data_IF_972399425078
#
_entry.id   IF_972399425078
#
_cell.length_a   1.000
_cell.length_b   1.000
_cell.length_c   1.000
_cell.angle_alpha   90.00
_cell.angle_beta   90.00
_cell.angle_gamma   90.00
#
_symmetry.space_group_name_H-M   'P 1'
#
loop_
_entity.id
_entity.type
_entity.pdbx_description
1 polymer ?
#
# COMPACT_ATOMS: atom_id res chain seq x y z
N UNK A 1 16.37 -20.00 3.79
CA UNK A 1 17.37 -19.85 3.41
C UNK A 1 16.63 -19.93 1.93
N UNK A 2 17.17 -18.63 1.03
CA UNK A 2 17.32 -18.18 -0.36
C UNK A 2 18.63 -17.96 -0.57
N UNK A 3 19.59 -18.09 -1.75
CA UNK A 3 20.84 -17.38 -1.69
C UNK A 3 21.34 -16.27 -1.70
N UNK A 4 22.49 -15.73 -0.87
CA UNK A 4 23.08 -14.63 -1.90
C UNK A 4 23.71 -14.80 -2.72
N UNK A 5 23.47 -13.57 -3.67
CA UNK A 5 25.07 -13.81 -4.92
C UNK A 5 25.33 -12.62 -4.58
N UNK A 6 26.51 -12.31 -4.43
CA UNK A 6 27.76 -11.41 -4.20
C UNK A 6 28.38 -11.09 -5.82
N UNK A 7 28.62 -9.86 -5.64
CA UNK A 7 29.45 -9.55 -7.18
C UNK A 7 30.70 -8.33 -6.60
N UNK A 8 31.49 -8.26 -6.65
CA UNK A 8 32.65 -7.02 -6.43
C UNK A 8 32.63 -6.13 -7.45
N UNK A 9 33.34 -4.73 -6.83
CA UNK A 9 33.69 -3.66 -7.86
C UNK A 9 33.22 -2.99 -8.62
N UNK A 10 33.10 -1.79 -8.43
CA UNK A 10 34.71 -0.86 -8.76
C UNK A 10 34.28 0.73 -7.79
N UNK A 11 35.65 0.91 -7.83
CA UNK A 11 35.90 3.00 -6.92
C UNK A 11 35.78 3.66 -7.88
N UNK A 12 35.38 5.20 -7.49
CA UNK A 12 35.60 6.50 -7.68
C UNK A 12 34.10 6.72 -8.91
N UNK A 13 33.85 7.70 -8.19
CA UNK A 13 33.18 8.99 -8.51
C UNK A 13 32.76 9.75 -6.96
N UNK A 14 33.15 11.36 -7.21
CA UNK A 14 32.69 12.41 -6.00
C UNK A 14 31.93 13.24 -6.52
N UNK A 15 30.89 13.25 -5.53
CA UNK A 15 29.77 14.32 -5.01
C UNK A 15 28.57 14.80 -6.23
N UNK A 16 27.51 14.69 -5.70
CA UNK A 16 26.25 15.19 -5.97
C UNK A 16 25.19 14.93 -4.76
N UNK A 17 24.28 15.72 -4.56
CA UNK A 17 23.43 15.50 -3.59
C UNK A 17 22.37 14.71 -4.64
N UNK A 18 22.01 13.30 -4.25
CA UNK A 18 20.99 12.20 -4.86
C UNK A 18 19.92 12.66 -4.64
N UNK A 19 18.56 12.46 -5.42
CA UNK A 19 17.42 12.96 -5.23
C UNK A 19 16.66 12.10 -4.79
N UNK A 20 15.04 12.33 -3.96
CA UNK A 20 14.20 11.58 -3.67
C UNK A 20 14.11 10.10 -3.57
N UNK A 21 14.66 9.06 -2.96
CA UNK A 21 14.64 8.02 -2.96
C UNK A 21 12.97 7.49 -2.52
N UNK A 22 12.65 7.07 -3.87
CA UNK A 22 11.31 6.73 -3.86
C UNK A 22 11.71 4.90 -4.12
N UNK A 23 11.09 4.03 -3.03
CA UNK A 23 10.74 2.53 -3.32
C UNK A 23 9.70 2.40 -4.22
N UNK A 24 10.17 2.27 -5.46
CA UNK A 24 9.36 1.79 -6.15
C UNK A 24 9.77 0.47 -6.95
N UNK A 25 9.02 -1.06 -6.26
CA UNK A 25 9.31 -2.18 -6.89
C UNK A 25 8.16 -2.41 -8.13
N UNK A 26 8.59 -2.30 -9.04
CA UNK A 26 8.69 -2.70 -10.38
C UNK A 26 6.76 -3.23 -10.28
N UNK A 27 5.41 -2.76 -10.86
CA UNK A 27 4.49 -4.10 -10.66
C UNK A 27 4.58 -4.73 -11.87
N UNK A 28 5.34 -5.63 -12.03
CA UNK A 28 4.52 -6.68 -13.08
C UNK A 28 3.22 -6.89 -13.33
N UNK A 29 2.48 -6.71 -14.35
CA UNK A 29 1.29 -6.87 -14.95
C UNK A 29 1.93 -8.09 -16.12
N UNK A 30 1.20 -9.19 -15.13
CA UNK A 30 1.14 -10.71 -16.01
C UNK A 30 0.65 -10.85 -17.46
N UNK A 31 1.70 -10.61 -18.47
CA UNK A 31 1.23 -11.09 -19.84
C UNK A 31 0.63 -11.98 -19.95
N UNK A 32 -0.58 -12.02 -20.87
CA UNK A 32 -1.49 -12.96 -21.49
C UNK A 32 -0.67 -13.65 -22.38
N UNK A 33 -1.16 -15.13 -22.01
CA UNK A 33 -0.52 -15.72 -22.89
C UNK A 33 0.59 -16.89 -22.90
N UNK A 34 0.49 -17.95 -22.11
CA UNK A 34 1.38 -19.10 -22.42
C UNK A 34 0.48 -20.10 -22.81
N UNK A 35 1.08 -20.58 -23.88
CA UNK A 35 0.07 -21.58 -24.53
C UNK A 35 0.36 -23.24 -23.94
N UNK A 36 -0.49 -23.48 -22.92
CA UNK A 36 -0.26 -25.23 -22.47
C UNK A 36 -0.66 -26.07 -23.32
N UNK A 37 0.61 -27.27 -23.42
CA UNK A 37 0.47 -28.17 -24.25
C UNK A 37 -1.19 -29.17 -23.92
N UNK A 38 -1.57 -29.41 -25.14
CA UNK A 38 -2.36 -30.82 -25.46
C UNK A 38 -1.65 -31.83 -24.49
N UNK A 39 -2.39 -32.42 -23.83
CA UNK A 39 -2.18 -33.95 -22.91
C UNK A 39 -2.70 -34.33 -21.55
N UNK A 40 -4.12 -33.53 -20.84
CA UNK A 40 -4.31 -33.62 -19.52
C UNK A 40 -5.11 -34.27 -20.67
N UNK A 41 -5.84 -35.70 -20.37
CA UNK A 41 -7.47 -36.62 -19.89
C UNK A 41 -7.99 -36.16 -18.52
N UNK A 42 -8.03 -35.18 -18.13
CA UNK A 42 -8.99 -34.71 -17.30
C UNK A 42 -9.59 -35.78 -16.54
N UNK A 43 -9.72 -35.80 -15.17
CA UNK A 43 -10.16 -36.89 -14.47
C UNK A 43 -12.28 -36.77 -14.40
N UNK A 44 -12.53 -35.85 -14.94
CA UNK A 44 -13.82 -35.58 -15.45
C UNK A 44 -13.97 -36.73 -16.66
N UNK A 45 -13.03 -36.69 -18.01
CA UNK A 45 -13.63 -37.38 -19.05
C UNK A 45 -13.60 -38.75 -18.23
N UNK A 46 -12.52 -39.36 -17.66
CA UNK A 46 -12.55 -40.78 -17.06
C UNK A 46 -14.16 -41.06 -16.07
N UNK A 47 -14.51 -40.22 -15.63
CA UNK A 47 -15.49 -40.54 -14.81
C UNK A 47 -17.16 -40.62 -15.90
N UNK A 48 -16.95 -39.54 -16.93
CA UNK A 48 -17.95 -39.89 -17.86
C UNK A 48 -18.16 -41.23 -18.50
N UNK A 49 -16.74 -41.24 -19.19
CA UNK A 49 -16.91 -42.81 -19.87
C UNK A 49 -17.53 -44.55 -19.00
N UNK A 50 -16.95 -43.75 -17.39
CA UNK A 50 -17.67 -45.25 -16.66
C UNK A 50 -19.06 -44.96 -15.90
N UNK A 51 -19.10 -43.92 -16.48
CA UNK A 51 -21.41 -43.87 -15.98
C UNK A 51 -21.97 -44.22 -18.10
N UNK A 52 -21.09 -44.02 -18.67
CA UNK A 52 -21.43 -44.56 -20.19
C UNK A 52 -21.57 -46.05 -20.14
N UNK A 53 -20.53 -46.70 -19.61
CA UNK A 53 -20.43 -48.11 -19.93
C UNK A 53 -21.54 -48.64 -18.27
N UNK A 54 -21.31 -48.25 -17.20
CA UNK A 54 -22.63 -48.38 -16.28
C UNK A 54 -24.14 -48.40 -16.62
N UNK A 55 -24.25 -47.21 -17.19
CA UNK A 55 -25.88 -47.22 -18.23
C UNK A 55 -25.65 -48.28 -19.59
N UNK A 56 -25.19 -48.67 -19.94
CA UNK A 56 -24.87 -49.51 -20.97
C UNK A 56 -24.99 -50.75 -20.66
N UNK A 57 -24.46 -51.15 -19.62
CA UNK A 57 -24.90 -52.87 -18.90
C UNK A 57 -26.09 -52.90 -18.04
N UNK A 58 -26.38 -52.18 -17.09
CA UNK A 58 -27.91 -51.97 -16.83
C UNK A 58 -28.97 -51.87 -17.87
N UNK A 59 -28.90 -51.98 -18.99
CA UNK A 59 -29.76 -51.82 -20.41
C UNK A 59 -29.35 -52.89 -21.05
N UNK A 60 -28.55 -53.72 -21.19
CA UNK A 60 -28.72 -55.10 -21.77
C UNK A 60 -29.10 -55.79 -21.08
N UNK A 61 -28.74 -56.20 -19.64
CA UNK A 61 -28.88 -57.27 -18.12
C UNK A 61 -30.68 -57.74 -18.62
N UNK A 62 -31.51 -56.95 -19.09
CA UNK A 62 -33.00 -57.33 -19.12
C UNK A 62 -33.58 -56.61 -17.59
N UNK A 63 -33.03 -56.19 -16.53
CA UNK A 63 -33.77 -55.53 -15.62
C UNK A 63 -33.60 -54.08 -15.43
N UNK A 64 -34.28 -53.52 -16.80
CA UNK A 64 -34.32 -52.47 -17.21
C UNK A 64 -35.79 -51.89 -16.28
N UNK A 65 -35.41 -50.98 -15.37
CA UNK A 65 -36.92 -50.70 -14.68
C UNK A 65 -36.84 -49.16 -14.58
N UNK A 66 -37.04 -48.00 -15.09
CA UNK A 66 -37.13 -46.66 -15.43
C UNK A 66 -37.00 -46.02 -14.42
N UNK A 67 -38.17 -46.42 -13.13
CA UNK A 67 -38.34 -45.35 -12.22
C UNK A 67 -36.98 -45.32 -10.99
N UNK A 68 -36.25 -46.66 -10.84
CA UNK A 68 -34.96 -46.92 -10.50
C UNK A 68 -34.14 -46.64 -11.15
N UNK A 69 -34.14 -46.40 -12.20
CA UNK A 69 -32.06 -45.41 -12.60
C UNK A 69 -32.93 -44.43 -13.03
N UNK A 70 -34.10 -43.42 -13.20
CA UNK A 70 -34.23 -41.93 -12.63
C UNK A 70 -33.86 -41.48 -11.29
N UNK A 71 -34.12 -42.71 -10.51
CA UNK A 71 -33.46 -42.05 -8.58
C UNK A 71 -32.17 -42.42 -8.62
N UNK A 72 -31.88 -43.07 -9.44
CA UNK A 72 -29.92 -43.06 -9.25
C UNK A 72 -29.38 -42.43 -10.15
N UNK A 73 -29.72 -41.76 -10.82
CA UNK A 73 -29.20 -40.30 -11.37
C UNK A 73 -29.19 -39.41 -11.03
N UNK A 74 -30.64 -39.61 -10.74
CA UNK A 74 -30.97 -38.12 -9.72
C UNK A 74 -29.43 -37.97 -8.04
N UNK A 75 -29.98 -39.09 -7.65
CA UNK A 75 -28.93 -38.89 -6.41
C UNK A 75 -27.17 -38.55 -6.93
N UNK A 76 -27.13 -39.47 -8.25
CA UNK A 76 -25.29 -39.39 -8.70
C UNK A 76 -25.14 -37.81 -8.82
N UNK A 77 -26.33 -37.23 -9.39
CA UNK A 77 -26.50 -35.88 -9.73
C UNK A 77 -26.18 -34.70 -8.13
N UNK A 78 -27.01 -35.22 -7.30
CA UNK A 78 -27.26 -34.55 -6.68
C UNK A 78 -25.98 -35.01 -5.45
N UNK A 79 -25.15 -35.77 -5.50
CA UNK A 79 -23.76 -36.16 -5.19
C UNK A 79 -22.97 -35.36 -6.07
N UNK A 80 -22.87 -35.29 -7.32
CA UNK A 80 -21.88 -34.56 -7.85
C UNK A 80 -22.25 -33.12 -7.40
N UNK A 81 -23.09 -32.28 -7.23
CA UNK A 81 -23.73 -30.87 -7.30
C UNK A 81 -23.22 -30.82 -5.66
N UNK A 82 -23.11 -31.75 -4.61
CA UNK A 82 -22.63 -31.52 -3.68
C UNK A 82 -21.44 -31.49 -3.56
N UNK A 83 -20.63 -32.42 -4.55
CA UNK A 83 -19.11 -32.59 -4.82
C UNK A 83 -18.47 -31.01 -5.30
N UNK A 84 -18.83 -30.74 -6.56
CA UNK A 84 -18.94 -29.79 -7.26
C UNK A 84 -19.08 -28.08 -6.36
N UNK A 85 -20.07 -28.11 -5.62
CA UNK A 85 -20.51 -27.21 -4.65
C UNK A 85 -19.57 -26.72 -3.74
N UNK A 86 -18.59 -28.30 -2.81
CA UNK A 86 -18.00 -28.21 -1.87
C UNK A 86 -16.90 -28.02 -2.48
N UNK A 87 -16.17 -28.20 -3.17
CA UNK A 87 -14.96 -28.12 -4.40
C UNK A 87 -14.84 -26.43 -4.74
N UNK A 88 -15.64 -25.89 -5.37
CA UNK A 88 -15.60 -24.64 -5.85
C UNK A 88 -15.06 -24.01 -4.10
N UNK A 89 -15.78 -24.03 -2.87
CA UNK A 89 -15.36 -23.09 -1.80
C UNK A 89 -14.26 -23.21 -1.71
N UNK A 90 -13.87 -24.76 -1.96
CA UNK A 90 -12.18 -24.32 -1.23
C UNK A 90 -10.58 -23.70 -2.24
N UNK A 91 -11.18 -24.04 -3.42
CA UNK A 91 -10.33 -23.07 -4.00
C UNK A 91 -10.39 -21.72 -4.29
N UNK A 92 -11.34 -20.77 -3.65
CA UNK A 92 -11.85 -19.56 -3.54
C UNK A 92 -10.90 -18.92 -2.54
N UNK A 93 -10.53 -19.07 -1.69
CA UNK A 93 -9.78 -19.11 -1.00
C UNK A 93 -7.82 -19.56 -0.94
N UNK A 94 -7.93 -19.29 -1.76
CA UNK A 94 -6.14 -19.25 -1.85
C UNK A 94 -6.58 -17.83 -2.46
N UNK A 95 -6.23 -17.14 -1.53
CA UNK A 95 -5.54 -15.68 -0.94
C UNK A 95 -4.23 -15.97 -1.22
N UNK A 96 -3.50 -15.78 -2.53
CA UNK A 96 -2.00 -15.69 -2.46
C UNK A 96 -1.82 -15.28 -1.43
N UNK A 97 -0.69 -15.60 -1.02
CA UNK A 97 0.22 -15.04 0.52
C UNK A 97 1.06 -13.69 -0.09
N UNK A 98 0.24 -12.49 0.69
CA UNK A 98 0.64 -11.36 0.71
C UNK A 98 1.68 -10.46 -0.40
N UNK A 99 0.93 -9.79 -1.32
CA UNK A 99 2.14 -9.12 -2.17
C UNK A 99 1.85 -7.48 -2.23
N UNK A 100 1.01 -7.44 -1.25
CA UNK A 100 1.15 -5.40 -0.78
C UNK A 100 1.79 -4.78 0.50
N UNK A 101 2.75 -4.48 0.09
CA UNK A 101 3.25 -3.51 1.74
C UNK A 101 2.99 -2.22 1.67
N UNK A 102 2.74 -1.41 2.61
CA UNK A 102 2.55 0.20 3.00
C UNK A 102 4.10 0.69 3.01
N UNK A 103 4.92 1.44 2.39
CA UNK A 103 6.32 1.90 2.91
C UNK A 103 6.66 2.26 4.43
N UNK A 104 5.78 2.19 5.53
CA UNK A 104 6.19 1.99 6.74
C UNK A 104 6.62 0.51 6.79
N UNK A 105 5.61 -0.61 6.54
CA UNK A 105 6.07 -1.60 6.28
C UNK A 105 7.21 -2.48 5.84
N UNK A 106 8.39 -2.21 5.23
CA UNK A 106 9.18 -2.04 4.31
C UNK A 106 10.72 -1.64 5.44
N UNK A 107 11.09 -1.53 6.50
CA UNK A 107 12.01 -0.79 7.18
C UNK A 107 13.31 -1.46 6.51
N UNK A 108 13.36 -2.59 6.20
CA UNK A 108 14.66 -2.93 5.18
C UNK A 108 15.12 -1.34 4.47
N UNK A 109 14.19 -1.04 3.92
CA UNK A 109 14.35 0.25 2.63
C UNK A 109 14.70 1.59 3.37
N UNK A 110 14.40 2.30 4.69
CA UNK A 110 14.42 3.45 5.22
C UNK A 110 15.36 3.55 6.68
N UNK A 111 15.06 2.44 7.06
CA UNK A 111 16.11 2.15 8.44
C UNK A 111 17.52 2.87 8.42
N UNK A 112 18.27 2.15 7.48
CA UNK A 112 19.91 2.41 6.77
C UNK A 112 19.78 4.35 6.64
N UNK A 113 19.02 4.37 5.97
CA UNK A 113 18.88 5.73 5.58
C UNK A 113 18.57 7.07 6.63
N UNK A 114 18.43 5.98 7.38
CA UNK A 114 17.61 7.63 8.68
C UNK A 114 19.15 7.30 10.20
N UNK A 115 19.56 6.04 10.22
CA UNK A 115 20.69 5.86 11.06
C UNK A 115 21.90 6.99 11.54
N UNK A 116 21.46 7.64 12.23
CA UNK A 116 22.37 8.60 13.07
C UNK A 116 21.76 9.95 12.44
N UNK A 117 21.02 10.12 11.59
CA UNK A 117 20.56 11.46 11.29
C UNK A 117 18.85 11.69 12.73
N UNK A 118 18.84 12.94 12.52
CA UNK A 118 18.09 13.78 13.00
C UNK A 118 16.86 13.76 12.39
N UNK A 119 15.74 12.67 12.60
CA UNK A 119 14.71 12.60 11.72
C UNK A 119 13.12 13.33 12.15
N UNK A 120 12.95 14.26 11.45
CA UNK A 120 11.31 15.28 11.79
C UNK A 120 10.27 14.34 10.80
N UNK A 121 9.43 13.40 12.10
CA UNK A 121 8.25 12.92 11.34
C UNK A 121 6.94 13.67 10.85
N UNK A 122 6.42 13.64 9.58
CA UNK A 122 5.50 14.05 9.37
C UNK A 122 3.92 13.35 9.26
N UNK A 123 3.07 12.92 10.22
CA UNK A 123 2.26 12.18 10.27
C UNK A 123 1.12 12.12 11.13
N UNK A 124 -0.27 11.22 11.33
CA UNK A 124 -1.17 11.05 12.18
C UNK A 124 -2.06 10.18 12.36
N UNK A 125 -2.78 9.94 12.89
CA UNK A 125 -3.57 8.74 13.28
C UNK A 125 -3.34 7.75 12.19
N UNK A 126 -3.08 7.52 11.11
CA UNK A 126 -3.11 6.55 9.48
C UNK A 126 -1.99 5.88 9.73
N UNK A 127 -1.02 6.88 10.66
CA UNK A 127 0.48 6.62 10.53
C UNK A 127 0.58 5.27 11.59
N UNK A 128 0.20 4.47 11.25
CA UNK A 128 -0.12 2.66 12.20
C UNK A 128 0.46 1.71 10.99
N UNK A 129 1.22 1.11 11.10
CA UNK A 129 1.87 -0.47 10.49
C UNK A 129 0.92 -1.52 10.59
N UNK A 130 1.32 -2.31 9.75
CA UNK A 130 0.48 -3.70 9.13
C UNK A 130 0.32 -4.57 10.89
N UNK A 131 1.46 -4.36 11.99
CA UNK A 131 1.75 -4.79 13.74
C UNK A 131 0.35 -4.12 14.48
N UNK A 132 -0.07 -2.61 14.01
CA UNK A 132 -1.12 -2.13 14.50
C UNK A 132 -0.10 -0.48 15.45
N UNK A 133 1.49 -0.71 15.30
CA UNK A 133 2.35 -0.07 15.87
C UNK A 133 2.06 1.21 15.23
N UNK A 134 2.51 2.33 15.90
CA UNK A 134 2.37 3.67 14.80
C UNK A 134 3.79 3.86 14.92
N UNK A 135 4.10 4.65 13.56
CA UNK A 135 5.33 4.78 13.10
C UNK A 135 6.49 5.35 13.87
N UNK A 136 6.15 6.16 14.29
CA UNK A 136 6.91 7.14 15.77
C UNK A 136 7.20 5.83 16.75
N UNK A 137 6.43 5.44 17.39
CA UNK A 137 7.02 4.33 18.21
C UNK A 137 8.07 3.39 17.48
N UNK A 138 7.64 2.93 16.35
CA UNK A 138 8.56 1.87 15.57
C UNK A 138 9.56 2.16 15.70
N UNK A 139 9.98 3.87 14.72
CA UNK A 139 11.42 4.49 14.55
C UNK A 139 11.93 4.45 16.18
N UNK A 140 11.83 5.32 17.02
CA UNK A 140 12.11 4.93 18.45
C UNK A 140 12.61 3.64 19.12
N UNK A 141 11.80 2.69 18.84
CA UNK A 141 11.90 1.37 19.45
C UNK A 141 13.35 0.81 18.50
N UNK A 142 13.64 1.33 16.96
CA UNK A 142 14.78 0.55 16.32
C UNK A 142 16.33 1.93 16.45
N UNK A 143 15.58 2.86 17.51
CA UNK A 143 16.80 3.64 17.59
C UNK A 143 17.46 4.64 16.73
N UNK A 144 16.27 5.36 16.22
CA UNK A 144 16.22 6.32 15.55
C UNK A 144 16.02 7.26 16.14
N UNK A 145 17.13 8.55 15.73
CA UNK A 145 16.67 10.12 16.42
C UNK A 145 15.83 11.16 15.55
N UNK A 146 14.40 10.52 16.28
CA UNK A 146 13.20 11.19 16.22
C UNK A 146 13.05 12.64 16.84
N UNK A 147 13.23 14.16 16.44
CA UNK A 147 13.23 14.88 17.31
C UNK A 147 12.12 15.81 17.61
N UNK A 148 11.13 15.39 16.26
CA UNK A 148 9.82 16.44 16.38
C UNK A 148 9.05 15.32 15.49
N UNK A 149 7.58 16.02 15.68
CA UNK A 149 6.79 15.48 15.13
C UNK A 149 5.99 16.65 14.63
N UNK A 150 5.71 16.78 12.94
CA UNK A 150 4.44 17.59 12.32
C UNK A 150 3.13 16.85 11.70
N UNK A 151 2.42 17.49 12.49
CA UNK A 151 0.94 16.98 12.66
C UNK A 151 -0.17 17.96 11.70
N UNK A 152 -0.90 17.75 10.40
CA UNK A 152 -1.58 18.58 9.66
C UNK A 152 -2.86 18.98 10.47
N UNK A 153 -3.16 18.50 11.58
CA UNK A 153 -4.54 18.41 12.64
C UNK A 153 -4.17 17.95 13.83
N UNK A 154 -5.31 18.41 14.39
CA UNK A 154 -5.51 18.32 15.87
C UNK A 154 -5.28 16.91 16.27
N UNK A 155 -3.82 16.19 16.68
CA UNK A 155 -3.63 15.47 17.01
C UNK A 155 -2.55 14.14 16.23
N UNK A 156 -1.86 13.49 16.76
CA UNK A 156 -1.42 12.61 15.29
C UNK A 156 -1.71 10.70 16.26
N UNK A 157 -2.36 10.90 17.21
CA UNK A 157 -2.51 9.98 17.77
C UNK A 157 -3.99 9.15 17.86
N UNK A 158 -4.98 9.93 17.36
CA UNK A 158 -6.46 9.76 16.83
C UNK A 158 -7.28 9.83 18.31
N UNK A 159 -7.04 9.51 19.49
CA UNK A 159 -7.41 9.66 20.71
C UNK A 159 -8.01 11.01 21.00
N UNK A 160 -7.84 11.99 20.52
CA UNK A 160 -8.14 13.06 21.25
C UNK A 160 -9.31 13.47 20.70
N UNK A 161 -10.39 13.24 21.10
CA UNK A 161 -11.28 14.99 20.97
C UNK A 161 -10.60 16.03 20.55
N UNK A 162 -10.64 17.42 19.87
CA UNK A 162 -10.26 18.20 19.64
C UNK A 162 -9.33 19.25 20.39
N UNK A 163 -8.50 18.98 21.20
CA UNK A 163 -8.22 19.28 21.94
C UNK A 163 -7.63 18.78 23.41
N UNK A 164 -7.57 17.26 23.70
CA UNK A 164 -7.85 16.44 25.00
C UNK A 164 -6.18 15.60 24.90
N UNK A 165 -5.42 15.53 24.06
CA UNK A 165 -4.12 14.81 24.04
C UNK A 165 -2.66 15.52 23.71
N UNK A 166 -3.01 17.10 23.57
CA UNK A 166 -1.71 18.00 23.28
C UNK A 166 -2.20 18.71 24.57
N UNK A 167 -1.72 18.47 26.19
CA UNK A 167 -0.88 19.44 26.83
C UNK A 167 0.15 19.75 26.45
N UNK A 168 0.54 20.51 26.21
CA UNK A 168 1.71 21.42 25.68
C UNK A 168 2.49 21.07 24.42
N UNK A 169 1.54 21.05 23.19
CA UNK A 169 2.72 20.95 22.09
C UNK A 169 3.60 19.52 22.20
N UNK A 170 3.12 18.43 23.49
CA UNK A 170 4.49 17.35 23.00
C UNK A 170 3.41 15.76 23.40
N UNK A 171 4.48 15.14 22.37
CA UNK A 171 3.21 13.55 22.67
C UNK A 171 3.79 12.93 24.31
N UNK A 172 2.60 12.51 24.95
CA UNK A 172 2.64 12.21 25.92
C UNK A 172 3.46 11.25 26.18
N UNK A 173 2.86 10.16 25.32
CA UNK A 173 3.75 8.53 25.46
C UNK A 173 5.65 8.78 24.96
N UNK A 174 5.68 9.72 23.84
CA UNK A 174 7.27 9.76 23.81
C UNK A 174 7.94 10.96 24.31
N UNK A 175 7.52 12.05 24.88
CA UNK A 175 7.69 13.24 24.97
C UNK A 175 8.35 14.33 23.82
N UNK A 176 8.18 14.08 22.81
CA UNK A 176 8.48 14.44 21.79
C UNK A 176 7.71 15.81 21.29
N UNK A 177 8.13 16.84 20.70
CA UNK A 177 7.44 17.90 20.32
C UNK A 177 6.45 17.82 19.20
N UNK A 178 5.11 18.61 19.31
CA UNK A 178 4.59 18.18 18.14
C UNK A 178 4.35 19.65 17.60
N UNK A 179 4.53 19.78 16.42
CA UNK A 179 4.63 20.89 15.59
C UNK A 179 3.13 20.85 14.49
N UNK A 180 1.95 21.87 15.06
CA UNK A 180 1.07 21.82 13.66
C UNK A 180 1.09 22.02 12.63
N UNK A 181 0.64 22.37 11.67
CA UNK A 181 1.35 22.24 10.06
C UNK A 181 -0.24 22.52 9.70
N UNK A 182 -0.80 23.44 10.31
CA UNK A 182 -2.66 23.51 10.00
C UNK A 182 -2.73 25.49 10.16
N UNK A 183 -3.70 26.10 9.96
CA UNK A 183 -4.05 27.36 10.09
C UNK A 183 -3.03 28.79 9.34
N UNK A 184 -2.04 29.26 10.16
CA UNK A 184 -1.25 29.92 9.68
C UNK A 184 0.51 29.45 9.17
N UNK A 185 0.27 28.12 9.73
CA UNK A 185 1.41 27.09 9.99
C UNK A 185 1.91 26.20 8.81
N UNK A 186 1.04 26.15 7.70
CA UNK A 186 1.04 25.43 7.02
C UNK A 186 2.00 24.50 6.02
N UNK A 187 3.04 25.45 5.86
CA UNK A 187 4.50 25.15 5.51
C UNK A 187 5.54 24.96 6.93
N UNK A 188 6.48 24.29 7.17
CA UNK A 188 6.91 24.35 8.22
C UNK A 188 7.58 25.23 8.31
N UNK A 189 7.98 26.29 9.47
CA UNK A 189 9.29 27.28 9.22
C UNK A 189 10.60 26.98 9.00
N UNK A 190 11.74 28.17 8.73
CA UNK A 190 12.75 27.39 8.70
C UNK A 190 13.48 27.29 9.85
N UNK A 191 13.15 27.44 11.26
CA UNK A 191 13.67 27.34 12.82
C UNK A 191 13.28 25.70 12.83
N UNK A 192 11.70 25.22 12.41
CA UNK A 192 11.22 23.85 12.76
C UNK A 192 12.26 23.04 12.08
N UNK A 193 12.88 23.11 10.90
CA UNK A 193 13.09 21.62 9.74
C UNK A 193 15.05 22.36 10.15
N UNK A 194 15.68 23.37 10.17
CA UNK A 194 17.11 23.82 10.05
C UNK A 194 17.91 22.76 10.50
N UNK A 195 17.69 22.23 11.60
CA UNK A 195 18.31 21.21 12.67
C UNK A 195 18.03 19.90 12.25
N UNK A 196 17.24 19.29 11.43
CA UNK A 196 16.72 17.99 10.93
C UNK A 196 17.71 17.66 9.70
N UNK A 197 17.84 16.18 9.73
CA UNK A 197 18.74 15.71 8.49
C UNK A 197 17.93 15.68 7.45
N UNK A 198 16.60 14.66 8.00
CA UNK A 198 15.84 14.35 6.93
C UNK A 198 14.13 14.24 7.55
N UNK A 199 13.02 14.78 7.04
CA UNK A 199 11.86 14.97 6.90
C UNK A 199 11.61 13.61 6.77
N UNK A 200 10.76 12.01 7.15
CA UNK A 200 9.84 11.35 6.87
C UNK A 200 8.25 11.28 6.78
N UNK A 201 7.83 11.45 5.73
CA UNK A 201 6.39 11.52 5.43
C UNK A 201 5.64 10.39 5.36
N UNK A 202 4.66 9.85 6.29
CA UNK A 202 4.25 8.98 6.52
C UNK A 202 2.40 9.26 6.79
N UNK A 203 1.08 9.72 5.85
CA UNK A 203 -0.08 10.07 5.85
C UNK A 203 -0.67 9.18 4.85
N UNK A 204 -1.70 8.72 5.36
CA UNK A 204 -2.62 7.94 4.40
C UNK A 204 -3.56 8.80 3.81
N UNK A 205 -3.57 9.66 2.70
CA UNK A 205 -4.16 10.13 1.53
C UNK A 205 -5.50 9.62 0.87
N UNK A 206 -6.33 10.10 0.59
CA UNK A 206 -7.72 9.57 -0.22
C UNK A 206 -7.91 9.26 -1.58
N UNK A 207 -7.06 10.50 -2.29
CA UNK A 207 -7.06 10.29 -4.00
C UNK A 207 -7.79 11.84 -4.11
N UNK A 208 -7.84 12.38 -3.80
CA UNK A 208 -8.37 13.70 -4.48
C UNK A 208 -7.95 15.23 -4.00
N UNK A 209 -7.64 16.21 -5.06
CA UNK A 209 -6.87 17.52 -4.82
C UNK A 209 -7.31 18.24 -3.70
N UNK A 210 -8.59 18.14 -3.68
CA UNK A 210 -8.90 19.18 -2.18
C UNK A 210 -8.98 18.56 -1.00
N UNK A 211 -7.89 17.35 -0.30
CA UNK A 211 -7.81 16.39 0.68
C UNK A 211 -6.58 16.75 0.78
N UNK A 212 -6.08 17.65 1.97
CA UNK A 212 -5.23 18.81 2.01
C UNK A 212 -3.63 18.09 2.06
N UNK A 213 -3.71 17.11 2.36
CA UNK A 213 -2.39 16.03 3.07
C UNK A 213 -1.41 16.15 1.85
N UNK A 214 -1.78 15.99 0.38
CA UNK A 214 -0.93 16.50 -0.43
C UNK A 214 -0.39 17.82 -0.58
N UNK A 215 -0.80 18.79 -0.40
CA UNK A 215 -0.84 20.12 -0.30
C UNK A 215 0.20 20.35 1.02
N UNK A 216 0.13 19.80 2.26
CA UNK A 216 1.39 19.12 3.23
C UNK A 216 2.35 19.07 2.95
N UNK A 217 2.29 17.82 1.92
CA UNK A 217 3.94 17.48 1.25
C UNK A 217 4.05 18.26 0.47
N UNK A 218 3.45 18.99 -0.33
CA UNK A 218 4.15 20.01 -1.50
C UNK A 218 4.96 21.07 -0.14
N UNK A 219 4.54 21.49 0.59
CA UNK A 219 4.94 22.47 1.57
C UNK A 219 6.07 22.21 2.35
N UNK A 220 6.30 20.49 2.67
CA UNK A 220 6.80 20.20 3.29
C UNK A 220 8.26 20.29 2.70
N UNK A 221 8.03 19.44 1.52
CA UNK A 221 9.44 19.21 -0.26
C UNK A 221 9.71 20.80 0.20
N UNK A 222 8.81 21.68 0.00
CA UNK A 222 9.26 23.25 -0.33
C UNK A 222 10.16 24.01 0.65
N UNK A 223 9.80 23.62 1.85
CA UNK A 223 10.21 23.95 3.31
C UNK A 223 11.77 23.24 3.40
N UNK A 224 12.05 21.66 2.82
CA UNK A 224 13.06 20.75 2.63
C UNK A 224 14.08 21.39 1.53
N UNK A 225 13.36 21.72 1.17
CA UNK A 225 14.71 22.04 -0.25
C UNK A 225 15.26 23.49 0.14
N UNK A 226 14.47 24.23 0.66
CA UNK A 226 15.15 25.67 1.20
C UNK A 226 15.98 25.46 2.32
N UNK A 227 16.23 24.42 2.92
CA UNK A 227 17.21 24.08 4.09
C UNK A 227 17.82 22.95 4.01
N UNK A 228 18.15 22.53 2.78
CA UNK A 228 18.98 20.97 2.30
C UNK A 228 18.69 20.09 3.33
N UNK A 229 16.91 19.82 3.57
CA UNK A 229 16.69 18.60 4.50
C UNK A 229 16.22 17.78 3.24
N UNK A 230 16.67 16.49 3.61
CA UNK A 230 16.07 15.29 2.76
C UNK A 230 14.81 15.10 2.99
N UNK A 231 14.13 14.73 2.10
CA UNK A 231 12.42 14.20 2.18
C UNK A 231 12.29 12.45 2.07
N UNK A 232 12.04 11.60 2.77
CA UNK A 232 11.78 10.46 2.70
C UNK A 232 10.06 10.23 2.58
N UNK A 233 9.97 9.73 1.26
CA UNK A 233 8.07 9.65 1.53
C UNK A 233 7.56 8.00 1.82
N UNK A 234 6.83 7.70 3.08
CA UNK A 234 6.87 6.22 3.29
C UNK A 234 5.05 6.43 2.38
N UNK A 235 5.47 5.74 1.31
CA UNK A 235 4.38 5.60 0.29
C UNK A 235 3.28 4.25 0.83
N UNK A 236 1.54 5.01 0.71
CA UNK A 236 1.03 4.74 0.56
C UNK A 236 0.25 4.04 -0.62
N UNK A 237 -1.26 3.09 -0.67
CA UNK A 237 -2.21 3.59 -1.70
C UNK A 237 -2.76 4.23 -1.55
N UNK A 238 -3.48 4.87 -2.90
CA UNK A 238 -4.31 5.54 -3.48
C UNK A 238 -5.64 4.98 -3.01
N UNK A 239 -6.62 4.90 -2.25
CA UNK A 239 -7.87 4.71 -2.07
C UNK A 239 -8.65 4.68 -3.54
N UNK A 240 -8.02 5.44 -3.79
CA UNK A 240 -9.24 6.30 -5.58
C UNK A 240 -7.78 5.75 -6.99
N UNK A 241 -7.15 4.77 -7.11
CA UNK A 241 -6.08 4.33 -7.80
C UNK A 241 -7.03 3.52 -9.03
N UNK A 242 -6.70 3.60 -10.31
CA UNK A 242 -7.02 3.33 -11.45
C UNK A 242 -7.73 4.11 -12.07
N UNK A 243 -7.84 4.97 -11.86
CA UNK A 243 -9.05 6.19 -12.90
C UNK A 243 -8.24 7.63 -12.41
N UNK A 244 -8.81 8.33 -13.35
CA UNK A 244 -8.52 9.80 -13.37
C UNK A 244 -9.86 10.30 -13.85
N UNK A 245 -10.12 11.84 -13.07
CA UNK A 245 -11.61 12.16 -13.16
C UNK A 245 -11.27 13.75 -12.94
N UNK A 246 -12.42 14.28 -13.38
CA UNK A 246 -12.95 16.08 -12.84
C UNK A 246 -11.60 17.26 -13.68
N UNK A 247 -12.37 18.02 -13.58
CA UNK A 247 -10.99 19.19 -14.33
C UNK A 247 -9.66 19.50 -14.04
N UNK A 248 -8.65 19.44 -14.61
CA UNK A 248 -7.29 20.02 -14.21
C UNK A 248 -7.45 20.94 -13.24
N UNK A 249 -6.72 21.70 -12.43
CA UNK A 249 -6.78 22.94 -11.66
C UNK A 249 -6.47 24.19 -12.54
N UNK A 250 -7.33 25.33 -12.99
CA UNK A 250 -6.54 26.03 -13.62
C UNK A 250 -5.95 27.34 -12.82
N UNK A 251 -4.60 27.76 -13.59
CA UNK A 251 -3.82 28.47 -13.09
C UNK A 251 -4.49 30.11 -12.46
N UNK A 252 -4.48 30.44 -11.69
CA UNK A 252 -4.44 31.47 -10.61
C UNK A 252 -6.34 31.31 -9.60
N UNK A 253 -6.36 29.59 -9.60
CA UNK A 253 -7.40 29.00 -8.40
C UNK A 253 -5.98 28.57 -7.70
N UNK A 254 -5.02 28.45 -7.83
CA UNK A 254 -4.10 27.64 -7.08
C UNK A 254 -4.25 28.34 -5.22
N UNK A 255 -4.59 27.16 -4.32
CA UNK A 255 -4.81 27.31 -2.76
C UNK A 255 -4.50 26.14 -2.61
N UNK A 256 -4.37 26.20 -1.05
CA UNK A 256 -4.23 25.04 -0.03
C UNK A 256 -4.99 23.82 -0.39
N UNK A 257 -6.00 24.26 -0.62
CA UNK A 257 -6.83 23.00 -2.04
C UNK A 257 -7.32 22.50 -3.01
N UNK A 258 -5.54 22.82 -3.07
CA UNK A 258 -5.35 22.44 -4.69
C UNK A 258 -3.99 23.23 -5.31
N UNK A 259 -2.59 23.02 -5.15
CA UNK A 259 -1.47 23.53 -5.24
C UNK A 259 -0.76 23.24 -6.84
N UNK A 260 -1.03 22.62 -7.33
CA UNK A 260 -0.25 21.69 -8.62
C UNK A 260 -1.66 21.67 -9.57
N UNK A 261 -1.45 21.46 -10.53
CA UNK A 261 -2.34 21.38 -12.30
C UNK A 261 -2.65 19.88 -12.26
N UNK A 262 -3.15 19.29 -11.22
CA UNK A 262 -3.37 17.80 -11.27
C UNK A 262 -5.35 17.52 -11.11
N UNK A 263 -5.94 16.60 -11.54
CA UNK A 263 -7.43 16.57 -11.98
C UNK A 263 -8.03 16.30 -10.61
N UNK A 264 -9.43 16.64 -10.24
CA UNK A 264 -9.48 16.22 -8.81
C UNK A 264 -9.63 15.12 -8.28
N UNK A 265 -9.58 14.13 -9.01
CA UNK A 265 -9.36 12.57 -8.76
C UNK A 265 -7.56 12.40 -9.30
N UNK A 266 -6.56 12.37 -8.88
CA UNK A 266 -5.43 12.83 -10.02
C UNK A 266 -5.03 10.94 -9.95
N UNK A 267 -5.61 10.24 -9.55
CA UNK A 267 -4.98 8.87 -9.90
C UNK A 267 -3.31 8.47 -9.79
N UNK A 268 -2.82 9.44 -8.62
CA UNK A 268 -1.42 8.80 -8.40
C UNK A 268 -1.06 8.47 -6.71
N UNK A 269 -0.18 7.59 -6.17
CA UNK A 269 -0.17 7.34 -4.85
C UNK A 269 0.59 8.88 -4.24
N UNK A 270 0.99 8.98 -2.74
CA UNK A 270 1.37 10.14 -2.68
C UNK A 270 2.97 10.56 -2.78
N UNK A 271 3.59 9.59 -3.03
CA UNK A 271 4.74 8.82 -3.51
C UNK A 271 5.52 9.62 -4.88
N UNK A 272 4.56 8.95 -5.80
CA UNK A 272 4.31 9.28 -7.35
C UNK A 272 4.00 10.75 -7.59
N UNK A 273 2.82 11.45 -7.03
CA UNK A 273 2.25 12.89 -6.68
C UNK A 273 3.83 13.80 -5.78
N UNK A 274 4.30 13.33 -5.19
CA UNK A 274 5.75 14.14 -4.49
C UNK A 274 6.65 13.89 -5.40
N UNK A 275 7.03 12.78 -6.57
CA UNK A 275 7.68 12.96 -7.52
C UNK A 275 7.44 14.09 -8.35
N UNK A 276 5.99 13.92 -8.95
CA UNK A 276 5.74 14.96 -9.96
C UNK A 276 5.96 16.04 -9.47
N UNK A 277 5.67 16.89 -8.40
CA UNK A 277 6.05 17.73 -7.71
C UNK A 277 7.45 18.69 -7.86
N UNK A 278 8.34 17.32 -7.80
CA UNK A 278 10.07 17.59 -7.94
C UNK A 278 10.56 18.17 -9.25
N UNK A 279 9.54 17.18 -10.19
CA UNK A 279 9.89 17.79 -11.88
C UNK A 279 11.09 16.46 -11.92
#
# INVERSE_FOLDING_TARGET
MCPEKSAILSLIALLEPRPVETVISETTTPKATDRRPINTITRERLFLLSLEKAIFLEKYSGKFNGRCLTAKIKDLLLILLIYFGAALHMQAQQTGKNCFQKGADRPSLYLPLLAGKKVGVVTNHTGVMQDKQHVVDFLLKNGISVTRIFAPEHGFRGEADAGEQIRNGRDIATGLPIISLYGKNKKPSRDQVEDLDVILFDIQDVGVRFYTYISTLAYVMEAAAENQVAVIVLDRPNPHDGYTDGPVLQSGFESFVGMHPVPVVYGLTIGEYGKMVNG
#
